data_IF_173225587311
#
_entry.id   IF_173225587311
#
_cell.length_a   1.000
_cell.length_b   1.000
_cell.length_c   1.000
_cell.angle_alpha   90.00
_cell.angle_beta   90.00
_cell.angle_gamma   90.00
#
_symmetry.space_group_name_H-M   'P 1'
#
loop_
_entity.id
_entity.type
_entity.pdbx_description
1 polymer ?
#
# COMPACT_ATOMS: atom_id res chain seq x y z
N UNK A 1 37.83 14.90 2.30
CA UNK A 1 37.67 16.01 3.34
C UNK A 1 37.88 17.23 2.83
N UNK A 2 36.49 17.88 1.96
CA UNK A 2 36.52 19.35 1.22
C UNK A 2 36.24 19.99 2.69
N UNK A 3 37.52 20.26 3.34
CA UNK A 3 37.19 21.19 4.34
C UNK A 3 37.13 23.20 4.07
N UNK A 4 36.87 23.49 2.61
CA UNK A 4 36.61 24.41 2.28
C UNK A 4 35.41 24.79 1.09
N UNK A 5 34.69 23.81 1.03
CA UNK A 5 33.28 23.77 0.49
C UNK A 5 32.53 24.01 1.47
N UNK A 6 31.76 25.31 1.20
CA UNK A 6 30.79 25.52 2.32
C UNK A 6 29.48 24.87 0.68
N UNK A 7 28.44 24.01 2.16
CA UNK A 7 27.24 23.36 1.34
C UNK A 7 26.22 24.53 0.39
N UNK A 8 25.94 23.79 -0.68
CA UNK A 8 24.92 25.15 -1.85
C UNK A 8 24.19 25.48 -1.38
N UNK A 9 24.00 26.91 -1.11
CA UNK A 9 22.46 27.30 -0.93
C UNK A 9 21.54 27.38 -1.60
N UNK A 10 20.80 26.33 -1.53
CA UNK A 10 18.64 26.20 -2.08
C UNK A 10 18.52 27.85 -2.24
N UNK A 11 18.10 28.48 -3.89
CA UNK A 11 17.77 29.42 -4.01
C UNK A 11 16.37 29.10 -4.98
N UNK A 12 15.83 27.51 -5.21
CA UNK A 12 14.98 27.93 -6.09
C UNK A 12 13.54 28.02 -5.66
N UNK A 13 13.51 27.70 -3.95
CA UNK A 13 12.10 27.86 -3.48
C UNK A 13 12.12 28.87 -2.23
N UNK A 14 11.52 29.86 -2.30
CA UNK A 14 11.37 31.14 -1.23
C UNK A 14 10.92 30.58 -0.12
N UNK A 15 9.73 29.62 0.10
CA UNK A 15 9.31 29.67 0.57
C UNK A 15 8.20 28.38 0.76
N UNK A 16 7.97 27.34 2.21
CA UNK A 16 7.14 25.93 1.82
C UNK A 16 6.29 26.14 3.03
N UNK A 17 4.95 25.71 2.89
CA UNK A 17 3.78 25.68 3.90
C UNK A 17 2.89 24.86 3.70
N UNK A 18 2.08 24.20 4.48
CA UNK A 18 1.16 22.99 4.04
C UNK A 18 0.15 24.09 4.29
N UNK A 19 -0.86 23.49 3.61
CA UNK A 19 -2.37 23.81 3.04
C UNK A 19 -3.49 22.46 3.63
N UNK A 20 -4.38 22.62 4.62
CA UNK A 20 -5.39 21.97 4.61
C UNK A 20 -6.55 21.81 3.88
N UNK A 21 -7.19 20.94 2.69
CA UNK A 21 -8.39 20.68 2.61
C UNK A 21 -9.32 20.14 2.90
N UNK A 22 -10.79 20.80 2.75
CA UNK A 22 -11.32 19.68 2.95
C UNK A 22 -12.08 18.90 2.44
N UNK A 23 -12.97 18.01 2.19
CA UNK A 23 -13.94 17.13 1.22
C UNK A 23 -14.60 18.17 0.66
N UNK A 24 -14.76 17.89 -0.37
CA UNK A 24 -15.57 18.52 -1.34
C UNK A 24 -17.18 18.34 -0.92
N UNK A 25 -17.91 17.34 -0.90
CA UNK A 25 -18.92 17.42 0.20
C UNK A 25 -18.90 16.79 1.62
N UNK A 26 -20.10 17.28 2.23
CA UNK A 26 -20.02 16.36 3.70
C UNK A 26 -19.79 15.22 4.04
N UNK A 27 -19.12 14.69 4.80
CA UNK A 27 -18.78 13.46 5.24
C UNK A 27 -19.79 12.47 5.41
N UNK A 28 -20.57 11.29 4.43
CA UNK A 28 -21.36 10.42 4.76
C UNK A 28 -20.88 9.01 5.32
N UNK A 29 -22.19 8.23 5.70
CA UNK A 29 -21.75 6.54 6.03
C UNK A 29 -20.81 5.90 5.29
N UNK A 30 -21.55 6.03 4.04
CA UNK A 30 -21.05 5.18 2.44
C UNK A 30 -20.61 6.25 1.35
N UNK A 31 -20.66 7.08 1.43
CA UNK A 31 -19.99 8.02 0.49
C UNK A 31 -18.77 8.20 0.10
N UNK A 32 -17.97 8.06 -0.67
CA UNK A 32 -16.54 8.68 -1.48
C UNK A 32 -16.33 9.54 -0.57
N UNK A 33 -14.93 9.92 -0.27
CA UNK A 33 -14.35 11.32 0.41
C UNK A 33 -13.84 11.66 -0.55
N UNK A 34 -14.18 13.29 -1.47
CA UNK A 34 -13.51 13.41 -2.16
C UNK A 34 -12.50 14.64 -1.80
N UNK A 35 -11.33 15.06 -2.34
CA UNK A 35 -10.39 16.43 -2.06
C UNK A 35 -10.49 16.87 -3.34
N UNK A 36 -10.43 18.59 -3.74
CA UNK A 36 -10.12 19.26 -4.57
C UNK A 36 -8.88 19.96 -4.45
N UNK A 37 -7.50 19.55 -4.89
CA UNK A 37 -6.28 20.62 -4.88
C UNK A 37 -6.21 21.58 -6.04
N UNK A 38 -6.75 22.74 -5.76
CA UNK A 38 -6.36 23.75 -7.17
C UNK A 38 -5.24 23.77 -7.60
N UNK A 39 -4.98 24.02 -9.03
CA UNK A 39 -3.39 23.98 -9.49
C UNK A 39 -3.33 25.85 -9.80
N UNK A 40 -4.43 26.57 -9.41
CA UNK A 40 -4.11 27.98 -9.38
C UNK A 40 -2.92 28.57 -8.72
N UNK A 41 -2.84 29.48 -9.18
CA UNK A 41 -1.29 30.01 -8.64
C UNK A 41 0.21 29.85 -9.20
N UNK A 42 0.93 30.46 -8.44
CA UNK A 42 2.29 30.52 -8.80
C UNK A 42 3.53 29.35 -7.98
N UNK A 43 2.62 28.78 -6.95
CA UNK A 43 3.03 27.54 -5.81
C UNK A 43 2.89 26.25 -6.40
N UNK A 44 4.17 25.81 -6.80
CA UNK A 44 4.03 24.23 -6.75
C UNK A 44 3.61 23.36 -6.06
N UNK A 45 3.25 22.07 -5.91
CA UNK A 45 2.68 20.67 -5.15
C UNK A 45 3.98 20.32 -5.09
N UNK A 46 4.34 19.80 -3.49
CA UNK A 46 4.90 18.79 -2.76
C UNK A 46 4.04 17.61 -3.02
N UNK A 47 3.88 16.99 -3.50
CA UNK A 47 3.39 15.14 -4.07
C UNK A 47 3.87 14.25 -2.60
N UNK A 48 5.22 14.36 -2.91
CA UNK A 48 5.84 13.61 -1.73
C UNK A 48 5.86 13.71 -0.42
N UNK A 49 5.08 14.92 0.29
CA UNK A 49 4.52 15.67 1.93
C UNK A 49 2.88 15.55 1.87
N UNK A 50 2.85 15.00 0.70
CA UNK A 50 0.79 14.70 1.14
C UNK A 50 0.43 13.91 2.06
N UNK A 51 -0.28 14.50 3.43
CA UNK A 51 -0.53 13.66 4.48
C UNK A 51 -2.42 13.03 4.22
N UNK A 52 -2.89 12.60 4.20
CA UNK A 52 -4.37 12.09 5.06
C UNK A 52 -4.47 12.25 6.63
N UNK A 53 -5.41 13.06 7.40
CA UNK A 53 -5.59 13.17 8.22
C UNK A 53 -7.16 12.63 8.45
N UNK A 54 -7.01 11.94 9.48
CA UNK A 54 -8.58 11.24 9.82
C UNK A 54 -8.76 10.97 10.99
N UNK A 55 -10.08 11.77 11.63
CA UNK A 55 -10.62 11.29 12.77
C UNK A 55 -11.99 10.71 12.82
N UNK A 56 -12.05 9.18 13.45
CA UNK A 56 -12.82 8.57 13.03
C UNK A 56 -13.32 7.67 15.03
N UNK A 57 -15.02 7.40 14.92
CA UNK A 57 -14.83 6.30 15.80
C UNK A 57 -15.91 5.50 15.61
N UNK A 58 -15.83 4.08 16.17
CA UNK A 58 -16.60 2.94 16.10
C UNK A 58 -17.78 2.83 16.99
N UNK A 59 -19.12 2.82 15.98
CA UNK A 59 -20.58 2.87 17.15
C UNK A 59 -21.52 1.82 16.86
N UNK A 60 -22.17 1.21 17.52
CA UNK A 60 -23.10 0.57 17.30
C UNK A 60 -24.13 1.11 16.22
N UNK A 61 -24.94 0.44 14.99
CA UNK A 61 -25.22 0.51 14.05
C UNK A 61 -26.82 1.68 14.33
N UNK A 62 -27.09 1.62 15.88
CA UNK A 62 -27.99 2.57 15.68
C UNK A 62 -27.84 3.80 16.34
N UNK A 63 -26.06 4.19 16.31
CA UNK A 63 -25.46 5.31 16.81
C UNK A 63 -25.28 5.63 18.06
N UNK A 64 -25.22 4.49 19.10
CA UNK A 64 -24.91 4.34 19.84
C UNK A 64 -23.76 4.09 20.63
N UNK A 65 -22.67 4.32 21.84
CA UNK A 65 -21.86 4.63 22.30
C UNK A 65 -21.51 2.77 22.40
N UNK A 66 -20.10 2.30 22.02
CA UNK A 66 -20.19 0.52 22.47
C UNK A 66 -20.14 0.91 24.23
N UNK A 67 -20.29 -0.20 24.71
CA UNK A 67 -20.15 -0.46 26.02
C UNK A 67 -18.42 -0.84 26.32
N UNK A 68 -17.41 -0.86 27.32
CA UNK A 68 -16.53 -1.49 27.79
C UNK A 68 -16.02 -2.47 27.72
N UNK A 69 -16.82 -3.66 27.83
CA UNK A 69 -16.95 -5.16 27.23
C UNK A 69 -17.01 -5.21 26.23
N UNK A 70 -17.36 -4.65 24.76
CA UNK A 70 -17.41 -4.52 23.76
C UNK A 70 -16.37 -5.38 23.01
N UNK A 71 -16.07 -6.22 22.99
CA UNK A 71 -14.94 -7.22 22.29
C UNK A 71 -14.93 -6.56 20.47
N UNK A 72 -14.16 -5.94 20.27
CA UNK A 72 -13.94 -4.94 18.60
C UNK A 72 -13.08 -4.36 18.78
N UNK A 73 -12.27 -4.29 17.61
CA UNK A 73 -10.81 -3.62 17.01
C UNK A 73 -10.62 -3.43 15.56
N UNK A 74 -10.49 -2.07 15.17
CA UNK A 74 -9.99 -2.36 13.80
C UNK A 74 -8.81 -3.03 13.62
N UNK A 75 -8.84 -3.71 12.10
CA UNK A 75 -7.97 -4.50 11.94
C UNK A 75 -6.71 -3.33 11.87
N UNK A 76 -5.15 -3.80 11.40
CA UNK A 76 -4.08 -2.78 11.27
C UNK A 76 -4.32 -2.00 10.39
N UNK A 77 -3.15 -1.17 10.31
CA UNK A 77 -3.27 0.06 9.88
C UNK A 77 -4.54 1.08 9.22
N UNK A 78 -5.21 0.93 10.70
CA UNK A 78 -7.03 1.42 10.04
C UNK A 78 -6.74 2.75 9.41
N UNK A 79 -6.11 3.91 9.33
CA UNK A 79 -6.18 5.29 8.88
C UNK A 79 -6.09 4.38 6.76
N UNK A 80 -5.67 3.15 6.62
CA UNK A 80 -5.29 2.95 4.88
C UNK A 80 -6.77 1.83 4.84
N UNK A 81 -6.41 0.91 5.80
CA UNK A 81 -7.87 -0.04 5.72
C UNK A 81 -9.36 0.53 5.58
N UNK A 82 -9.53 1.81 6.28
CA UNK A 82 -10.70 2.63 6.12
C UNK A 82 -11.27 2.82 4.79
N UNK A 83 -10.17 2.60 3.91
CA UNK A 83 -10.87 2.55 2.27
C UNK A 83 -10.13 1.59 1.75
N UNK A 84 -11.20 0.98 0.80
CA UNK A 84 -11.17 -0.07 -0.33
C UNK A 84 -10.39 0.89 -1.75
N UNK A 85 -10.48 1.48 -2.05
CA UNK A 85 -10.34 2.11 -2.98
C UNK A 85 -9.50 3.58 -3.09
N UNK A 86 -8.33 4.06 -3.64
CA UNK A 86 -7.49 5.35 -4.18
C UNK A 86 -7.41 5.61 -5.14
N UNK A 87 -8.11 6.50 -6.06
CA UNK A 87 -7.82 7.39 -7.02
C UNK A 87 -7.42 8.82 -6.61
N UNK A 88 -6.30 8.78 -7.76
CA UNK A 88 -5.41 10.21 -7.92
C UNK A 88 -5.86 10.37 -9.28
N UNK A 89 -6.73 12.28 -9.35
CA UNK A 89 -6.39 12.82 -10.68
C UNK A 89 -5.87 14.02 -11.13
N UNK A 90 -5.13 14.26 -12.47
CA UNK A 90 -4.51 15.18 -12.51
C UNK A 90 -4.76 16.00 -13.52
N UNK A 91 -5.60 16.87 -13.43
CA UNK A 91 -6.46 17.82 -14.51
C UNK A 91 -7.49 16.89 -14.99
N UNK A 92 -8.32 16.18 -14.29
CA UNK A 92 -9.33 15.27 -14.44
C UNK A 92 -8.91 13.57 -15.07
N UNK A 93 -7.25 13.52 -15.78
CA UNK A 93 -6.79 12.95 -15.84
C UNK A 93 -6.57 11.43 -14.91
N UNK A 94 -7.21 10.62 -14.60
CA UNK A 94 -6.89 9.30 -13.82
C UNK A 94 -5.33 9.06 -13.82
N UNK A 95 -4.48 8.92 -12.72
CA UNK A 95 -2.91 9.29 -13.01
C UNK A 95 -2.53 7.58 -11.40
N UNK A 96 -3.54 7.26 -10.51
CA UNK A 96 -3.06 6.82 -9.87
C UNK A 96 -4.15 5.71 -9.60
N UNK A 97 -4.87 4.40 -10.14
CA UNK A 97 -5.73 3.59 -9.85
C UNK A 97 -5.41 2.89 -8.78
N UNK A 98 -5.84 2.65 -7.52
CA UNK A 98 -6.16 1.75 -6.80
C UNK A 98 -6.92 1.29 -6.24
N UNK A 99 -7.79 0.01 -6.77
CA UNK A 99 -8.97 -0.93 -6.35
C UNK A 99 -9.11 -1.48 -4.70
N UNK A 100 -7.61 -1.69 -4.19
CA UNK A 100 -7.16 -2.93 -3.72
C UNK A 100 -6.07 -2.23 -2.25
N UNK A 101 -6.52 -1.05 -2.17
CA UNK A 101 -5.76 0.33 -1.64
C UNK A 101 -5.48 -0.68 0.11
N UNK A 102 -6.36 -1.17 0.66
CA UNK A 102 -6.12 -1.24 2.20
C UNK A 102 -4.86 -2.66 1.82
N UNK A 103 -4.75 -3.25 0.93
CA UNK A 103 -3.80 -4.28 0.73
C UNK A 103 -2.69 -4.14 0.21
N UNK A 104 -2.46 -2.89 -0.55
CA UNK A 104 -1.03 -2.43 -0.82
C UNK A 104 -0.75 -1.42 -0.04
N UNK A 105 -1.48 -0.73 0.68
CA UNK A 105 -1.10 0.24 1.84
C UNK A 105 -0.41 -0.97 2.71
N UNK A 106 -1.05 -1.80 3.23
CA UNK A 106 -0.63 -2.78 4.12
C UNK A 106 0.82 -3.36 3.81
N UNK A 107 0.94 -4.26 2.58
CA UNK A 107 2.06 -4.68 2.83
C UNK A 107 2.85 -3.62 2.22
N UNK A 108 3.44 -2.01 1.34
CA UNK A 108 4.27 -1.40 1.44
C UNK A 108 4.65 -1.11 3.02
N UNK A 109 3.54 -0.66 3.96
CA UNK A 109 3.74 -0.65 5.34
C UNK A 109 4.69 -1.65 6.17
N UNK A 110 4.18 -3.24 5.81
CA UNK A 110 4.55 -4.78 6.06
C UNK A 110 6.10 -4.23 6.00
N UNK A 111 6.54 -4.54 4.91
CA UNK A 111 7.93 -4.47 3.63
C UNK A 111 8.52 -3.42 4.28
N UNK A 112 8.68 -2.20 4.12
CA UNK A 112 9.34 -0.71 3.62
C UNK A 112 9.81 -0.30 5.31
N UNK A 113 9.38 -0.88 6.40
CA UNK A 113 9.51 -0.36 7.28
C UNK A 113 10.11 -1.22 8.42
N UNK A 114 11.66 -0.40 9.26
CA UNK A 114 11.64 -0.89 10.18
C UNK A 114 10.90 -1.16 11.43
N UNK A 115 11.29 -2.05 12.54
CA UNK A 115 10.72 -2.27 14.04
C UNK A 115 10.96 -0.91 14.95
N UNK A 116 11.68 -0.38 14.53
CA UNK A 116 11.69 1.07 14.94
C UNK A 116 10.48 2.27 14.78
N UNK A 117 10.49 2.25 13.59
CA UNK A 117 9.60 2.62 12.89
C UNK A 117 7.86 2.54 12.83
N UNK A 118 7.93 1.11 12.78
CA UNK A 118 6.50 0.52 13.37
C UNK A 118 6.15 0.69 14.56
N UNK A 119 7.08 0.84 15.57
CA UNK A 119 6.62 0.58 17.12
C UNK A 119 6.67 2.84 17.06
N UNK A 120 7.26 3.82 16.70
CA UNK A 120 7.15 4.90 17.13
C UNK A 120 5.90 5.72 15.90
N UNK A 121 6.14 6.19 14.56
CA UNK A 121 5.50 7.43 14.17
C UNK A 121 4.73 6.21 12.99
N UNK A 122 4.41 5.34 13.03
CA UNK A 122 3.39 4.41 12.29
C UNK A 122 2.48 4.57 13.16
N UNK A 123 2.47 4.27 14.66
CA UNK A 123 1.36 4.40 15.22
C UNK A 123 0.18 5.45 15.03
N UNK A 124 0.75 6.68 14.34
CA UNK A 124 -0.25 7.44 13.80
C UNK A 124 -1.19 7.18 12.93
N UNK A 125 -1.08 6.12 12.43
CA UNK A 125 -2.20 5.20 11.04
C UNK A 125 -2.59 4.17 11.75
N UNK A 126 -2.21 3.94 13.15
CA UNK A 126 -2.66 2.74 13.99
C UNK A 126 -2.04 0.99 13.25
N UNK A 127 -0.93 1.29 13.19
CA UNK A 127 -0.09 0.22 13.43
C UNK A 127 0.35 -0.10 14.63
N UNK A 128 -0.23 -1.66 14.71
CA UNK A 128 0.37 -2.33 15.93
C UNK A 128 0.46 -3.81 15.42
N UNK A 129 1.03 -4.34 15.08
CA UNK A 129 1.56 -5.72 14.97
C UNK A 129 0.16 -6.94 15.05
N UNK A 130 -0.08 -7.45 14.39
CA UNK A 130 -1.15 -8.50 14.70
C UNK A 130 -0.17 -9.54 15.16
N UNK A 131 -0.67 -10.50 16.28
CA UNK A 131 0.33 -11.73 16.87
C UNK A 131 0.03 -12.88 16.55
N UNK A 132 1.33 -12.89 15.39
CA UNK A 132 1.66 -14.12 14.61
C UNK A 132 1.45 -15.55 15.21
N UNK A 133 0.55 -15.78 14.02
CA UNK A 133 -0.07 -17.42 14.87
C UNK A 133 -1.84 -17.60 15.71
N UNK A 134 -1.78 -15.92 15.28
CA UNK A 134 -2.95 -15.76 16.75
C UNK A 134 -4.01 -14.25 15.91
N UNK A 135 -3.88 -14.16 14.54
CA UNK A 135 -4.12 -13.00 14.25
C UNK A 135 -5.28 -12.74 13.93
N UNK A 136 -6.71 -14.17 13.87
CA UNK A 136 -7.75 -14.15 14.05
C UNK A 136 -8.24 -14.05 15.65
N UNK A 137 -7.91 -14.02 16.58
CA UNK A 137 -7.75 -13.86 17.59
C UNK A 137 -8.11 -13.19 18.52
N UNK A 138 -9.27 -13.25 19.34
CA UNK A 138 -9.98 -11.85 20.26
C UNK A 138 -9.99 -12.37 21.59
N UNK A 139 -9.59 -13.54 21.95
CA UNK A 139 -9.23 -13.70 23.41
C UNK A 139 -8.18 -13.20 24.04
N UNK A 140 -7.86 -12.04 23.47
CA UNK A 140 -6.30 -11.43 24.14
C UNK A 140 -5.35 -12.16 23.73
N UNK A 141 -5.02 -13.03 23.22
CA UNK A 141 -3.41 -13.99 22.77
C UNK A 141 -3.38 -12.68 21.70
N UNK A 142 -4.01 -12.13 20.85
CA UNK A 142 -3.24 -10.93 19.71
C UNK A 142 -3.32 -9.81 20.61
N UNK A 143 -2.15 -9.28 20.63
CA UNK A 143 -1.59 -8.02 21.13
C UNK A 143 -1.74 -6.73 20.58
N UNK A 144 -1.81 -7.11 19.17
CA UNK A 144 -1.87 -5.51 18.52
C UNK A 144 -3.60 -5.35 18.24
N UNK A 145 -4.66 -6.49 18.02
CA UNK A 145 -6.21 -6.28 18.25
C UNK A 145 -6.03 -5.90 19.86
N UNK A 146 -5.52 -6.32 20.83
CA UNK A 146 -6.06 -5.79 22.04
C UNK A 146 -5.44 -4.16 22.52
N UNK A 147 -4.19 -3.69 21.56
CA UNK A 147 -4.19 -2.21 21.23
C UNK A 147 -5.08 -1.73 20.80
N UNK A 148 -5.33 -2.55 19.73
CA UNK A 148 -6.48 -1.30 18.90
C UNK A 148 -7.61 -1.11 19.52
N UNK A 149 -7.95 -2.46 20.24
CA UNK A 149 -9.93 -2.23 20.97
C UNK A 149 -9.31 -1.44 22.06
N UNK A 150 -8.59 -1.75 22.81
CA UNK A 150 -8.01 -0.08 24.16
C UNK A 150 -8.57 1.06 23.46
N UNK A 151 -7.86 1.64 22.33
CA UNK A 151 -7.54 3.02 21.72
C UNK A 151 -9.09 3.68 21.29
N UNK A 152 -9.83 2.54 20.88
CA UNK A 152 -11.66 2.35 20.39
C UNK A 152 -12.51 2.29 21.63
N UNK A 153 -12.18 2.23 23.00
CA UNK A 153 -13.28 1.46 23.75
C UNK A 153 -14.12 2.23 24.09
N UNK A 154 -15.57 2.27 23.91
CA UNK A 154 -16.36 3.08 24.39
C UNK A 154 -16.62 4.26 23.64
N UNK A 155 -16.56 3.81 22.49
CA UNK A 155 -16.32 5.15 20.95
C UNK A 155 -15.78 6.20 21.15
N UNK A 156 -14.73 5.87 21.72
CA UNK A 156 -13.73 6.92 21.33
C UNK A 156 -13.11 7.20 20.23
N UNK A 157 -13.02 8.38 20.27
CA UNK A 157 -12.76 9.19 18.80
C UNK A 157 -11.11 9.14 18.59
N UNK A 158 -10.44 8.40 17.57
CA UNK A 158 -8.92 8.25 17.41
C UNK A 158 -8.68 9.28 16.42
N UNK A 159 -7.86 10.34 16.53
CA UNK A 159 -7.18 10.66 15.31
C UNK A 159 -5.75 9.92 14.84
N UNK A 160 -6.03 10.18 13.70
CA UNK A 160 -5.11 9.52 12.77
C UNK A 160 -4.16 10.42 11.39
N UNK A 161 -2.96 9.94 11.38
CA UNK A 161 -2.67 11.17 10.05
C UNK A 161 -1.02 10.08 9.43
N UNK A 162 -1.43 10.20 8.30
CA UNK A 162 -0.34 9.77 7.14
C UNK A 162 -0.52 10.07 6.24
N UNK A 163 0.77 9.24 5.06
CA UNK A 163 1.29 9.33 4.06
C UNK A 163 0.22 8.30 3.18
N UNK A 164 -0.24 9.20 1.62
CA UNK A 164 -0.97 8.14 0.96
C UNK A 164 -0.27 7.43 -0.22
N UNK A 165 -0.65 6.09 0.11
CA UNK A 165 -0.28 4.82 -0.81
C UNK A 165 -1.02 5.13 -2.28
N UNK A 166 -0.59 6.01 -2.97
CA UNK A 166 -0.70 6.14 -4.30
C UNK A 166 0.70 6.13 -5.08
N UNK A 167 0.38 5.97 -6.44
CA UNK A 167 2.40 6.34 -7.03
C UNK A 167 2.34 7.51 -7.48
N UNK A 168 2.25 8.33 -7.03
CA UNK A 168 1.98 9.76 -7.83
C UNK A 168 2.69 10.40 -6.18
N UNK A 169 2.24 10.21 -5.23
CA UNK A 169 2.74 10.78 -3.66
C UNK A 169 3.82 9.90 -3.21
N UNK A 170 4.66 8.98 -4.10
CA UNK A 170 6.25 9.26 -4.11
C UNK A 170 6.70 9.58 -4.83
N UNK A 171 6.47 10.58 -5.77
CA UNK A 171 7.48 11.51 -6.55
C UNK A 171 7.62 12.96 -5.89
N UNK A 172 9.59 12.58 -6.14
CA UNK A 172 9.94 13.73 -5.73
C UNK A 172 9.87 15.04 -5.95
N UNK A 173 9.80 15.11 -7.26
CA UNK A 173 9.76 15.79 -8.28
C UNK A 173 8.35 16.84 -8.23
N UNK A 174 8.35 18.15 -7.08
CA UNK A 174 7.27 19.08 -7.54
C UNK A 174 6.14 18.89 -8.50
N UNK A 175 5.21 19.25 -8.31
CA UNK A 175 4.14 19.39 -9.39
C UNK A 175 3.78 20.37 -9.64
N UNK A 176 4.14 20.61 -11.22
CA UNK A 176 3.84 22.06 -11.49
C UNK A 176 2.30 22.72 -11.75
N UNK A 177 2.64 23.95 -11.31
CA UNK A 177 1.43 24.90 -11.09
C UNK A 177 0.30 24.73 -12.10
N UNK A 178 -0.95 25.20 -12.13
CA UNK A 178 -1.87 24.80 -13.60
C UNK A 178 -2.24 23.83 -13.30
N UNK A 179 -1.97 22.63 -12.64
CA UNK A 179 -2.00 21.35 -12.60
C UNK A 179 -3.19 21.25 -11.60
N UNK A 180 -4.61 21.08 -11.51
CA UNK A 180 -5.42 20.46 -10.61
C UNK A 180 -5.06 19.06 -10.27
N UNK A 181 -5.23 18.91 -8.76
CA UNK A 181 -5.36 17.21 -7.91
C UNK A 181 -6.79 17.40 -7.58
N UNK A 182 -6.98 16.06 -7.69
CA UNK A 182 -8.20 15.36 -7.19
C UNK A 182 -8.04 14.34 -6.61
N UNK A 183 -8.38 13.67 -4.81
CA UNK A 183 -8.17 12.51 -4.45
C UNK A 183 -9.62 12.13 -4.18
N UNK A 184 -9.70 10.66 -4.66
CA UNK A 184 -10.97 9.76 -4.22
C UNK A 184 -10.77 8.72 -3.38
N UNK A 185 -11.57 8.73 -2.23
CA UNK A 185 -11.39 7.80 -1.35
C UNK A 185 -12.42 6.96 -1.54
N UNK A 186 -12.70 5.32 -1.33
CA UNK A 186 -13.87 5.05 -1.52
C UNK A 186 -13.60 4.13 -0.10
N UNK A 187 -14.71 4.34 0.77
CA UNK A 187 -14.92 3.50 2.32
C UNK A 187 -14.31 1.95 1.81
N UNK A 188 -13.93 1.32 3.04
CA UNK A 188 -14.20 -0.11 2.96
C UNK A 188 -15.73 -0.61 4.11
N UNK A 189 -15.61 -1.78 3.77
CA UNK A 189 -16.91 -1.96 4.35
C UNK A 189 -16.27 -2.68 5.89
N UNK A 190 -17.11 -2.03 6.93
CA UNK A 190 -17.22 -2.86 8.26
C UNK A 190 -16.37 -3.84 8.54
N UNK A 191 -16.96 -5.07 7.70
CA UNK A 191 -17.03 -6.60 7.86
C UNK A 191 -15.43 -6.67 7.16
N UNK A 192 -14.39 -5.55 6.56
CA UNK A 192 -13.32 -5.88 6.35
C UNK A 192 -12.29 -5.13 6.87
N UNK A 193 -12.53 -3.84 7.24
CA UNK A 193 -11.95 -2.80 8.51
C UNK A 193 -11.59 -3.34 9.73
N UNK A 194 -12.83 -3.88 10.38
CA UNK A 194 -12.80 -4.04 11.69
C UNK A 194 -12.77 -5.56 11.98
N UNK A 195 -12.61 -5.94 13.47
CA UNK A 195 -12.70 -7.86 13.76
C UNK A 195 -13.59 -7.71 15.29
N UNK A 196 -14.65 -8.24 15.24
CA UNK A 196 -15.64 -8.78 16.40
C UNK A 196 -15.04 -9.77 17.40
N UNK A 197 -15.67 -10.20 18.36
CA UNK A 197 -15.46 -11.12 18.84
C UNK A 197 -16.88 -12.51 18.73
N UNK A 198 -17.85 -11.93 18.84
CA UNK A 198 -19.35 -11.84 18.24
C UNK A 198 -20.10 -11.12 17.44
N UNK A 199 -20.15 -11.97 16.06
CA UNK A 199 -21.44 -11.63 15.22
C UNK A 199 -22.48 -11.04 15.50
N UNK A 200 -22.51 -11.12 16.38
CA UNK A 200 -23.66 -10.82 17.21
C UNK A 200 -23.99 -9.19 17.06
N UNK A 201 -22.87 -8.34 17.03
CA UNK A 201 -22.32 -7.13 17.71
C UNK A 201 -22.57 -6.23 15.68
N UNK A 202 -23.51 -5.60 15.55
CA UNK A 202 -23.60 -4.31 14.01
C UNK A 202 -22.92 -2.91 14.91
N UNK A 203 -22.15 -2.67 13.89
CA UNK A 203 -21.39 -1.87 13.83
C UNK A 203 -21.07 -0.49 12.75
N UNK A 204 -20.87 0.02 13.09
CA UNK A 204 -20.73 1.10 11.82
C UNK A 204 -19.24 2.06 12.09
N UNK A 205 -18.63 2.42 11.58
CA UNK A 205 -17.43 3.13 11.37
C UNK A 205 -18.08 5.17 10.95
N UNK A 206 -17.47 5.72 11.89
CA UNK A 206 -18.01 7.07 11.47
C UNK A 206 -16.86 8.03 11.95
N UNK A 207 -16.51 8.74 10.51
CA UNK A 207 -15.28 9.53 9.90
C UNK A 207 -15.95 10.83 10.64
N UNK A 208 -15.66 11.35 11.50
CA UNK A 208 -16.59 12.97 11.99
C UNK A 208 -15.45 13.94 11.59
N UNK A 209 -14.32 14.03 10.96
CA UNK A 209 -13.32 14.55 10.58
C UNK A 209 -12.12 14.28 9.51
N UNK A 210 -12.01 14.69 8.17
CA UNK A 210 -11.54 14.46 6.87
C UNK A 210 -10.54 15.36 6.51
N UNK A 211 -9.67 15.75 6.29
CA UNK A 211 -8.15 16.64 5.42
C UNK A 211 -7.15 16.65 4.96
N UNK A 212 -7.11 17.03 3.60
CA UNK A 212 -6.21 16.56 3.10
C UNK A 212 -5.05 17.32 3.23
N UNK A 213 -3.99 17.08 3.93
CA UNK A 213 -2.95 18.04 4.24
C UNK A 213 -1.49 18.61 2.70
N UNK A 214 -1.79 19.14 2.44
CA UNK A 214 -0.81 19.53 0.97
C UNK A 214 0.43 20.67 0.80
N UNK A 215 1.80 20.11 1.27
CA UNK A 215 2.77 20.88 0.78
C UNK A 215 2.88 21.56 -0.14
N UNK A 216 2.80 22.85 -0.52
CA UNK A 216 3.08 23.97 -1.34
C UNK A 216 4.35 24.64 -1.50
N UNK A 217 4.83 24.67 -2.15
CA UNK A 217 6.27 25.08 -2.81
C UNK A 217 6.20 26.83 -3.21
N UNK A 218 6.35 27.31 -3.02
CA UNK A 218 6.29 29.13 -3.48
C UNK A 218 8.35 28.87 -4.18
N UNK A 219 8.01 29.23 -5.82
CA UNK A 219 9.35 29.00 -6.62
C UNK A 219 9.54 30.53 -7.33
N UNK A 220 11.36 30.38 -6.81
CA UNK A 220 11.74 31.62 -7.33
C UNK A 220 11.37 32.26 -9.10
N UNK A 221 10.69 33.33 -8.86
CA UNK A 221 10.13 33.83 -10.22
C UNK A 221 10.88 33.56 -11.31
N UNK A 222 12.53 33.22 -11.69
CA UNK A 222 13.60 33.23 -12.32
C UNK A 222 13.86 31.56 -12.76
N UNK A 223 13.15 30.59 -11.99
CA UNK A 223 12.98 28.98 -12.07
C UNK A 223 11.74 29.14 -12.69
N UNK A 224 10.56 29.63 -12.52
CA UNK A 224 9.23 29.58 -13.12
C UNK A 224 9.24 29.91 -14.47
N UNK A 225 9.87 31.05 -14.58
CA UNK A 225 10.24 31.67 -16.25
C UNK A 225 11.16 30.36 -16.88
N UNK A 226 12.16 30.03 -16.23
CA UNK A 226 13.17 28.93 -17.08
C UNK A 226 11.80 27.62 -17.43
N UNK A 227 11.53 27.35 -16.02
CA UNK A 227 10.43 26.28 -16.48
C UNK A 227 9.71 26.00 -17.75
N UNK A 228 9.01 27.52 -17.64
CA UNK A 228 7.74 28.19 -18.96
C UNK A 228 8.52 27.91 -20.30
N UNK A 229 10.56 28.43 -20.47
CA UNK A 229 10.93 28.07 -21.26
C UNK A 229 11.02 26.74 -21.94
N UNK A 230 11.40 25.73 -21.42
CA UNK A 230 11.52 24.64 -22.02
C UNK A 230 10.21 23.87 -21.67
N UNK A 231 9.18 24.42 -21.47
CA UNK A 231 7.87 23.53 -21.61
C UNK A 231 7.06 24.23 -22.85
N UNK A 232 7.84 25.13 -23.58
CA UNK A 232 7.46 25.32 -24.82
C UNK A 232 8.48 24.57 -25.83
N UNK A 233 9.26 23.32 -25.15
CA UNK A 233 9.94 22.63 -25.97
C UNK A 233 9.93 20.88 -25.82
N UNK A 234 9.78 20.68 -24.69
CA UNK A 234 9.68 19.38 -23.99
C UNK A 234 8.68 19.26 -22.88
N UNK A 235 8.39 17.98 -22.66
CA UNK A 235 7.02 18.07 -21.35
C UNK A 235 7.97 17.64 -20.09
N UNK A 236 7.26 17.98 -18.80
CA UNK A 236 7.86 18.05 -17.41
C UNK A 236 7.50 16.39 -17.76
N UNK A 237 8.28 15.42 -16.74
CA UNK A 237 8.49 14.32 -16.27
C UNK A 237 8.48 14.00 -15.68
N UNK A 238 7.76 13.15 -15.00
CA UNK A 238 7.81 12.50 -13.48
C UNK A 238 7.25 10.98 -13.65
N UNK A 239 8.73 10.25 -13.08
CA UNK A 239 9.01 8.99 -13.29
C UNK A 239 8.53 8.75 -12.20
N UNK A 240 7.53 7.57 -12.25
CA UNK A 240 7.13 6.78 -10.81
C UNK A 240 6.84 4.98 -10.69
N UNK A 241 7.14 4.55 -9.84
CA UNK A 241 7.15 3.29 -9.61
C UNK A 241 5.84 2.86 -9.63
N UNK A 242 4.95 2.42 -10.21
CA UNK A 242 3.78 2.01 -10.41
C UNK A 242 3.08 0.99 -9.54
N UNK A 243 2.40 0.70 -8.45
CA UNK A 243 2.21 -0.34 -8.15
C UNK A 243 0.49 -0.79 -8.47
N UNK A 244 0.87 -2.32 -8.65
CA UNK A 244 -1.00 -2.60 -8.80
C UNK A 244 -0.93 -4.45 -7.77
N UNK A 245 -2.14 -3.79 -7.50
CA UNK A 245 -2.33 -5.69 -7.06
C UNK A 245 -3.42 -6.07 -7.50
N UNK A 246 -2.98 -7.12 -8.00
CA UNK A 246 -4.24 -8.23 -8.26
C UNK A 246 -4.85 -9.29 -7.71
N UNK A 247 -5.66 -9.65 -7.50
CA UNK A 247 -6.23 -10.85 -6.89
C UNK A 247 -7.04 -11.99 -7.57
N UNK A 248 -6.44 -13.30 -7.05
CA UNK A 248 -6.92 -14.23 -7.91
C UNK A 248 -7.23 -15.27 -7.61
N UNK A 249 -8.58 -15.57 -6.95
CA UNK A 249 -9.10 -17.23 -6.40
C UNK A 249 -8.74 -18.24 -6.99
N UNK A 250 -8.11 -18.92 -5.93
CA UNK A 250 -8.24 -20.42 -5.81
C UNK A 250 -9.55 -21.46 -4.72
N UNK A 251 -10.32 -22.12 -5.64
CA UNK A 251 -11.38 -22.83 -5.24
C UNK A 251 -10.47 -23.77 -4.10
N UNK A 252 -11.06 -24.41 -3.17
CA UNK A 252 -10.89 -25.72 -2.49
C UNK A 252 -11.41 -27.01 -3.12
N UNK A 253 -10.68 -27.76 -2.81
CA UNK A 253 -10.22 -29.51 -3.49
C UNK A 253 -8.81 -29.45 -3.93
N UNK A 254 -8.33 -28.49 -4.21
CA UNK A 254 -7.12 -28.45 -5.06
C UNK A 254 -5.87 -28.88 -4.53
N UNK A 255 -4.72 -29.30 -4.67
CA UNK A 255 -3.39 -29.67 -4.70
C UNK A 255 -2.31 -28.95 -5.04
N UNK A 256 -2.89 -27.68 -6.24
CA UNK A 256 -2.19 -27.29 -6.69
C UNK A 256 -2.59 -26.25 -7.79
N UNK A 257 -1.88 -24.55 -8.19
CA UNK A 257 -3.13 -24.14 -9.08
C UNK A 257 -1.61 -23.73 -10.46
N UNK A 258 -1.83 -23.52 -11.41
CA UNK A 258 -1.33 -22.48 -12.58
C UNK A 258 -2.10 -21.24 -12.61
N UNK A 259 -1.60 -20.21 -12.51
CA UNK A 259 -2.09 -18.69 -12.77
C UNK A 259 -1.75 -18.39 -13.90
N UNK A 260 -1.98 -18.22 -15.16
CA UNK A 260 -1.64 -18.08 -16.22
C UNK A 260 -1.89 -16.59 -16.50
N UNK A 261 -1.45 -15.87 -17.36
CA UNK A 261 -1.49 -14.09 -17.65
C UNK A 261 -1.64 -13.44 -16.81
N UNK A 262 -1.00 -13.69 -15.45
CA UNK A 262 -1.46 -12.77 -14.19
C UNK A 262 -0.94 -11.07 -14.70
N UNK A 263 0.05 -11.04 -15.58
CA UNK A 263 1.21 -9.39 -16.19
C UNK A 263 0.77 -9.97 -17.58
N UNK A 264 0.20 -9.48 -18.15
CA UNK A 264 -0.26 -9.52 -20.13
C UNK A 264 0.88 -7.89 -20.06
N UNK A 265 1.54 -7.92 -21.02
CA UNK A 265 2.31 -6.84 -21.72
C UNK A 265 3.64 -6.32 -20.75
N UNK A 266 3.69 -5.08 -19.76
CA UNK A 266 4.97 -4.46 -19.26
C UNK A 266 4.91 -6.05 -18.28
N UNK A 267 6.22 -6.45 -18.50
CA UNK A 267 6.66 -7.57 -17.18
C UNK A 267 7.40 -6.50 -15.77
N UNK A 268 7.14 -6.71 -14.85
CA UNK A 268 6.62 -5.98 -13.38
C UNK A 268 8.44 -6.43 -13.17
N UNK A 269 8.81 -5.26 -12.37
CA UNK A 269 10.67 -5.43 -11.56
C UNK A 269 9.98 -6.24 -10.42
N UNK A 270 9.25 -5.60 -10.00
CA UNK A 270 9.39 -6.53 -8.69
C UNK A 270 7.39 -6.92 -8.28
N UNK A 271 7.75 -8.64 -7.96
CA UNK A 271 6.40 -9.07 -7.50
C UNK A 271 6.50 -9.39 -5.92
N UNK A 272 5.32 -8.95 -5.16
CA UNK A 272 5.22 -9.69 -3.85
C UNK A 272 3.86 -10.54 -4.05
N UNK A 273 3.45 -12.05 -3.56
CA UNK A 273 2.81 -12.69 -3.62
C UNK A 273 2.33 -13.33 -1.79
N UNK A 274 1.44 -13.38 -1.54
CA UNK A 274 0.64 -13.75 -0.39
C UNK A 274 -1.05 -14.56 -0.51
N UNK A 275 -1.28 -15.28 0.32
CA UNK A 275 -2.47 -15.92 0.11
C UNK A 275 -3.05 -15.74 1.41
N UNK A 276 -4.60 -14.95 1.36
CA UNK A 276 -5.46 -15.29 1.98
C UNK A 276 -6.68 -15.95 2.17
N UNK A 277 -7.10 -15.67 3.42
CA UNK A 277 -8.69 -16.63 3.35
C UNK A 277 -9.83 -15.90 2.19
N UNK A 278 -10.54 -16.09 1.67
CA UNK A 278 -11.48 -15.98 0.86
C UNK A 278 -12.45 -14.69 1.12
N UNK A 279 -13.12 -15.57 2.17
CA UNK A 279 -13.81 -14.49 3.12
C UNK A 279 -13.41 -13.43 4.00
N UNK A 280 -11.95 -13.35 4.36
CA UNK A 280 -11.31 -12.82 4.84
C UNK A 280 -11.10 -10.99 3.80
N UNK A 281 -10.89 -11.55 2.62
CA UNK A 281 -10.13 -10.16 1.45
C UNK A 281 -11.81 -9.84 1.41
N UNK A 282 -13.10 -10.80 1.26
CA UNK A 282 -14.10 -10.19 1.16
C UNK A 282 -14.94 -9.01 2.00
N UNK A 283 -14.05 -9.59 3.40
CA UNK A 283 -14.73 -8.57 4.66
C UNK A 283 -15.35 -10.10 5.21
N UNK A 284 -14.69 -9.91 6.42
CA UNK A 284 -15.92 -10.92 7.30
C UNK A 284 -14.99 -10.66 8.55
N UNK A 285 -16.12 -10.33 10.13
CA UNK A 285 -15.81 -9.72 10.85
C UNK A 285 -15.07 -10.73 12.06
N UNK A 286 -14.58 -11.87 12.12
CA UNK A 286 -13.97 -12.90 12.59
C UNK A 286 -12.99 -13.50 11.96
N UNK A 287 -12.48 -12.78 10.75
CA UNK A 287 -11.01 -12.70 10.16
C UNK A 287 -10.09 -11.57 9.58
N UNK A 288 -8.68 -11.96 9.84
CA UNK A 288 -8.41 -10.56 9.34
C UNK A 288 -8.22 -10.68 7.69
N UNK A 289 -8.18 -9.75 7.61
CA UNK A 289 -8.09 -9.73 5.71
C UNK A 289 -6.35 -9.46 5.86
N UNK A 290 -5.50 -9.25 6.68
CA UNK A 290 -3.87 -9.13 6.23
C UNK A 290 -3.06 -10.50 7.02
N UNK A 291 -4.04 -11.55 7.62
CA UNK A 291 -3.54 -12.61 7.21
C UNK A 291 -2.70 -13.85 6.59
N UNK A 292 -2.02 -13.43 6.38
CA UNK A 292 -1.14 -13.85 5.15
C UNK A 292 -0.34 -15.69 5.59
N UNK A 293 -1.22 -16.87 5.26
CA UNK A 293 -1.22 -17.80 5.60
C UNK A 293 -0.47 -19.02 4.76
N UNK A 294 0.26 -19.73 5.03
CA UNK A 294 1.29 -20.51 4.45
C UNK A 294 0.40 -21.57 3.73
N UNK A 295 -1.31 -21.85 3.81
CA UNK A 295 -1.51 -23.08 3.45
C UNK A 295 -1.26 -24.08 2.93
N UNK A 296 -0.15 -24.65 3.54
CA UNK A 296 1.15 -25.83 3.33
C UNK A 296 1.78 -25.68 1.71
N UNK A 297 1.95 -24.69 1.53
CA UNK A 297 2.14 -24.32 0.34
C UNK A 297 3.94 -25.32 0.22
N UNK A 298 3.69 -26.15 -0.50
CA UNK A 298 5.22 -27.20 -0.94
C UNK A 298 5.79 -26.96 -2.03
N UNK A 299 5.32 -25.85 -3.15
CA UNK A 299 6.00 -25.59 -4.50
C UNK A 299 5.58 -24.25 -4.83
N UNK A 300 6.69 -23.48 -4.92
CA UNK A 300 6.43 -22.55 -5.12
C UNK A 300 7.56 -21.82 -6.65
N UNK A 301 6.59 -21.20 -7.50
CA UNK A 301 7.69 -20.72 -8.40
C UNK A 301 6.86 -19.56 -9.78
N UNK A 302 7.42 -18.66 -10.52
CA UNK A 302 7.20 -17.38 -11.40
C UNK A 302 7.65 -18.39 -12.50
N UNK A 303 7.13 -17.87 -13.52
CA UNK A 303 7.46 -18.09 -14.88
C UNK A 303 7.60 -16.44 -15.97
N UNK A 304 8.15 -16.55 -16.31
CA UNK A 304 8.75 -14.83 -17.03
C UNK A 304 8.66 -15.00 -18.44
N UNK A 305 7.56 -15.99 -19.77
CA UNK A 305 7.67 -16.16 -21.16
C UNK A 305 8.50 -17.58 -21.10
N UNK A 306 8.30 -18.55 -20.44
CA UNK A 306 8.22 -19.85 -19.09
C UNK A 306 9.59 -20.15 -18.95
N UNK A 307 10.43 -19.43 -18.42
CA UNK A 307 11.77 -18.96 -18.25
C UNK A 307 10.95 -19.25 -16.48
N UNK A 308 11.45 -19.94 -15.57
CA UNK A 308 11.17 -20.12 -14.21
C UNK A 308 12.27 -19.44 -13.76
N UNK A 309 11.63 -18.41 -12.47
CA UNK A 309 12.21 -17.84 -11.31
C UNK A 309 11.83 -17.92 -9.91
N UNK A 310 12.15 -18.47 -9.21
CA UNK A 310 13.79 -19.16 -9.32
C UNK A 310 13.96 -20.30 -10.34
N UNK A 311 14.99 -20.33 -10.57
CA UNK A 311 15.25 -21.54 -11.34
C UNK A 311 15.09 -22.79 -10.98
N UNK A 312 15.22 -23.00 -9.50
CA UNK A 312 14.21 -24.12 -8.68
C UNK A 312 13.42 -23.55 -8.14
N UNK A 313 12.36 -24.33 -8.37
CA UNK A 313 11.40 -23.81 -7.51
C UNK A 313 11.40 -24.00 -5.99
N UNK A 314 10.95 -22.78 -5.37
CA UNK A 314 10.88 -23.08 -3.95
C UNK A 314 9.89 -24.32 -2.96
N UNK A 315 10.41 -24.62 -2.03
CA UNK A 315 9.65 -26.30 -1.87
C UNK A 315 9.93 -25.88 -0.15
N UNK A 316 8.87 -25.27 0.27
CA UNK A 316 9.03 -25.22 1.89
C UNK A 316 8.37 -26.45 2.04
N UNK A 317 8.72 -26.59 3.63
CA UNK A 317 8.02 -27.31 4.57
C UNK A 317 7.87 -26.66 5.74
N UNK A 318 6.18 -25.96 5.77
CA UNK A 318 5.86 -25.54 7.42
C UNK A 318 5.76 -26.33 8.34
N UNK A 319 5.38 -27.41 8.70
CA UNK A 319 5.51 -28.65 9.70
C UNK A 319 6.29 -29.06 10.11
N UNK A 320 7.80 -29.08 9.16
CA UNK A 320 8.77 -29.86 9.32
C UNK A 320 9.76 -28.51 9.82
N UNK A 321 9.30 -26.99 9.80
CA UNK A 321 10.07 -25.33 9.81
C UNK A 321 10.91 -25.35 8.95
N UNK A 322 10.78 -25.89 7.46
CA UNK A 322 12.33 -26.11 6.63
C UNK A 322 11.54 -24.70 5.93
N UNK A 323 11.96 -23.84 5.76
CA UNK A 323 11.08 -22.63 4.61
C UNK A 323 12.02 -21.45 4.68
N UNK A 324 13.30 -21.48 5.44
CA UNK A 324 14.20 -20.18 5.29
C UNK A 324 14.74 -19.83 3.41
N UNK A 325 14.01 -20.83 2.87
CA UNK A 325 14.52 -20.08 1.09
C UNK A 325 13.50 -19.50 0.92
N UNK A 326 12.03 -19.88 1.58
CA UNK A 326 10.94 -19.23 1.55
C UNK A 326 11.13 -17.58 1.98
N UNK A 327 11.02 -17.86 3.51
CA UNK A 327 11.27 -16.22 4.19
C UNK A 327 12.62 -15.39 3.52
N UNK A 328 13.61 -16.17 3.18
CA UNK A 328 15.22 -15.15 2.26
C UNK A 328 14.40 -15.05 1.30
N UNK A 329 13.46 -14.44 0.70
CA UNK A 329 12.75 -14.35 -0.45
C UNK A 329 12.56 -12.95 -0.21
N UNK A 330 11.44 -12.70 1.02
CA UNK A 330 11.61 -10.90 1.53
C UNK A 330 12.57 -10.11 1.43
N UNK A 331 13.88 -10.53 1.67
CA UNK A 331 15.12 -9.98 1.76
C UNK A 331 15.56 -9.63 0.03
N UNK A 332 15.88 -10.44 -0.30
CA UNK A 332 16.16 -10.62 -1.84
C UNK A 332 15.45 -9.98 -2.79
N UNK A 333 14.12 -10.15 -2.53
CA UNK A 333 13.11 -9.18 -3.52
C UNK A 333 12.78 -7.57 -3.32
N UNK A 334 12.93 -7.65 -1.83
CA UNK A 334 12.77 -6.42 -1.29
C UNK A 334 13.97 -4.93 -1.60
N UNK A 335 15.61 -5.72 -1.99
CA UNK A 335 16.46 -5.56 -2.02
C UNK A 335 16.98 -4.65 -1.08
N UNK A 336 16.77 -5.05 -0.03
CA UNK A 336 17.74 -5.03 1.39
C UNK A 336 18.54 -6.32 2.01
N UNK A 337 18.81 -7.73 1.23
CA UNK A 337 19.71 -8.17 1.21
C UNK A 337 21.25 -7.77 1.03
N UNK A 338 21.73 -8.11 2.59
CA UNK A 338 22.83 -8.15 2.60
C UNK A 338 23.06 -6.72 3.21
N UNK A 339 21.94 -5.46 3.45
CA UNK A 339 21.89 -4.21 4.17
C UNK A 339 21.68 -4.49 5.59
N UNK A 340 22.11 -3.81 6.76
CA UNK A 340 22.06 -3.69 8.15
C UNK A 340 20.58 -3.07 7.77
N UNK A 341 19.70 -3.23 6.79
CA UNK A 341 17.72 -3.09 7.43
C UNK A 341 17.28 -4.07 7.79
N UNK A 342 16.05 -4.68 7.86
CA UNK A 342 14.89 -5.44 8.23
C UNK A 342 13.82 -5.00 8.19
N UNK A 343 13.03 -5.89 7.48
CA UNK A 343 11.47 -5.61 7.69
C UNK A 343 10.59 -5.56 8.90
N UNK A 344 11.03 -6.28 9.96
CA UNK A 344 10.71 -7.16 10.96
C UNK A 344 9.75 -7.72 10.82
N UNK A 345 9.51 -8.19 9.85
CA UNK A 345 8.98 -10.01 10.27
C UNK A 345 10.38 -11.32 10.58
N UNK A 346 10.04 -11.96 11.57
CA UNK A 346 11.01 -12.73 12.06
C UNK A 346 10.94 -14.06 11.52
N UNK A 347 11.59 -15.13 11.30
CA UNK A 347 11.58 -16.27 10.65
C UNK A 347 10.29 -17.25 11.40
N UNK A 348 10.19 -17.15 12.96
CA UNK A 348 9.09 -17.35 13.57
C UNK A 348 8.09 -16.92 12.89
N UNK A 349 7.74 -15.88 12.58
CA UNK A 349 6.36 -15.01 12.38
C UNK A 349 6.07 -15.18 10.74
N UNK A 350 6.56 -15.41 9.67
CA UNK A 350 6.85 -16.00 8.21
C UNK A 350 5.76 -17.01 8.41
N UNK A 351 5.89 -17.82 8.78
CA UNK A 351 5.50 -18.93 8.89
C UNK A 351 3.76 -19.73 9.64
N UNK A 352 3.52 -18.17 10.31
CA UNK A 352 2.62 -18.09 10.89
C UNK A 352 1.79 -16.97 10.93
N UNK A 353 1.27 -16.44 9.62
CA UNK A 353 0.60 -15.11 8.93
C UNK A 353 0.89 -14.23 8.43
N UNK A 354 2.33 -13.93 8.54
CA UNK A 354 3.38 -13.17 8.03
C UNK A 354 3.95 -13.58 6.07
N UNK A 355 3.56 -14.94 5.97
CA UNK A 355 3.91 -15.78 4.83
C UNK A 355 3.97 -14.91 3.31
N UNK A 356 4.50 -13.96 2.90
CA UNK A 356 4.53 -13.32 1.62
C UNK A 356 5.65 -13.80 1.47
N UNK A 357 5.82 -13.77 -0.31
CA UNK A 357 6.99 -14.47 -1.22
C UNK A 357 7.15 -12.88 -2.20
N UNK A 358 9.12 -12.38 -1.96
CA UNK A 358 8.87 -11.78 -2.59
C UNK A 358 10.27 -11.29 -3.90
N UNK A 359 9.74 -11.04 -5.17
CA UNK A 359 10.96 -11.87 -6.01
C UNK A 359 11.39 -10.03 -6.98
N UNK A 360 12.50 -9.69 -7.36
CA UNK A 360 13.02 -8.66 -7.81
C UNK A 360 13.08 -9.56 -9.43
N UNK A 361 12.60 -9.18 -10.62
CA UNK A 361 12.44 -10.01 -11.67
C UNK A 361 13.35 -8.24 -12.50
N UNK A 362 14.20 -7.79 -12.35
CA UNK A 362 15.38 -7.16 -13.06
C UNK A 362 16.19 -8.00 -13.09
N UNK A 363 17.19 -7.96 -14.49
CA UNK A 363 18.53 -8.49 -14.53
C UNK A 363 19.64 -8.58 -14.11
N UNK A 364 19.55 -7.29 -12.98
CA UNK A 364 20.45 -6.75 -12.20
C UNK A 364 20.40 -6.46 -10.64
N UNK A 365 19.03 -7.09 -9.93
CA UNK A 365 19.10 -7.18 -8.90
C UNK A 365 18.64 -5.64 -8.31
N UNK A 366 18.08 -4.84 -9.22
CA UNK A 366 18.01 -3.36 -8.94
C UNK A 366 16.83 -2.83 -8.85
N UNK A 367 15.69 -3.86 -8.70
CA UNK A 367 13.94 -3.23 -8.34
C UNK A 367 14.25 -2.48 -7.10
N UNK A 368 15.00 -2.11 -6.25
CA UNK A 368 15.22 -1.34 -5.34
C UNK A 368 16.02 0.53 -5.64
N UNK A 369 16.86 -0.12 -6.72
CA UNK A 369 17.32 1.37 -6.86
C UNK A 369 17.07 2.08 -7.58
N UNK A 370 16.75 3.64 -7.51
CA UNK A 370 16.90 4.73 -7.81
C UNK A 370 17.86 5.22 -8.79
N UNK A 371 18.74 4.34 -9.24
CA UNK A 371 20.22 5.09 -10.05
C UNK A 371 20.05 5.10 -11.23
N UNK A 372 18.98 4.44 -11.86
CA UNK A 372 18.67 3.87 -13.15
C UNK A 372 17.85 2.94 -13.49
N UNK A 373 17.34 3.14 -14.81
CA UNK A 373 15.69 2.44 -15.22
C UNK A 373 16.42 0.72 -15.94
N UNK A 374 15.80 -0.41 -15.92
CA UNK A 374 16.09 -1.68 -16.57
C UNK A 374 15.33 -1.47 -17.71
N UNK A 375 15.45 -1.76 -18.81
CA UNK A 375 14.78 -2.34 -19.95
C UNK A 375 13.48 -2.70 -20.09
N UNK A 376 12.58 -2.05 -20.07
CA UNK A 376 11.18 -2.62 -20.12
C UNK A 376 10.74 -3.59 -21.28
N UNK A 377 10.48 -5.06 -20.80
CA UNK A 377 10.47 -6.28 -21.02
C UNK A 377 8.80 -6.38 -21.13
N UNK A 378 8.53 -6.78 -22.48
CA UNK A 378 6.90 -7.08 -22.61
C UNK A 378 6.68 -9.09 -22.56
N UNK A 379 6.07 -9.40 -22.04
CA UNK A 379 5.86 -10.50 -21.68
C UNK A 379 4.84 -10.97 -21.00
N UNK A 380 4.74 -12.55 -20.20
CA UNK A 380 3.42 -12.76 -19.54
C UNK A 380 3.71 -13.43 -18.34
N UNK A 381 3.17 -13.10 -17.20
CA UNK A 381 3.75 -13.62 -15.88
C UNK A 381 2.94 -14.80 -15.35
N UNK A 382 3.67 -15.92 -14.87
CA UNK A 382 2.41 -17.04 -14.78
C UNK A 382 3.22 -17.54 -13.27
N UNK A 383 2.37 -17.98 -12.29
CA UNK A 383 2.94 -18.27 -11.31
C UNK A 383 2.17 -19.90 -10.85
N UNK A 384 2.79 -20.61 -10.43
CA UNK A 384 2.69 -22.08 -9.99
C UNK A 384 2.60 -22.52 -8.95
N UNK A 385 1.64 -22.64 -8.24
CA UNK A 385 1.64 -22.94 -6.55
C UNK A 385 0.86 -24.59 -6.34
N UNK A 386 2.01 -25.56 -5.29
CA UNK A 386 1.15 -26.40 -5.13
C UNK A 386 1.19 -26.63 -3.61
N UNK A 387 0.45 -27.33 -2.80
CA UNK A 387 -0.05 -27.42 -1.43
C UNK A 387 0.38 -28.84 -1.12
N UNK A 388 0.50 -29.09 0.21
CA UNK A 388 0.88 -30.64 0.47
C UNK A 388 -0.37 -30.88 0.90
N UNK A 389 -1.56 -30.92 0.79
CA UNK A 389 -2.93 -31.20 0.85
C UNK A 389 -4.03 -30.56 0.13
N UNK A 390 -5.17 -31.06 -0.06
CA UNK A 390 -5.89 -30.49 -0.74
C UNK A 390 -6.66 -29.04 0.28
N UNK A 391 -6.49 -27.82 -0.47
CA UNK A 391 -7.36 -26.62 0.18
C UNK A 391 -8.67 -27.01 0.78
N UNK A 392 -8.77 -26.85 2.24
CA UNK A 392 -10.11 -27.27 2.57
C UNK A 392 -10.84 -26.15 2.60
N UNK A 393 -10.59 -24.45 1.95
CA UNK A 393 -11.43 -23.57 1.99
C UNK A 393 -11.02 -22.55 0.57
N UNK A 394 -11.41 -22.16 0.02
CA UNK A 394 -11.49 -21.04 -1.38
C UNK A 394 -10.68 -19.78 -0.52
N UNK A 395 -9.27 -19.82 -1.28
CA UNK A 395 -8.35 -18.72 -0.93
C UNK A 395 -7.98 -17.54 -2.10
N UNK A 396 -7.65 -16.29 -1.96
CA UNK A 396 -6.98 -15.59 -2.99
C UNK A 396 -5.57 -15.41 -3.16
N UNK A 397 -4.86 -15.37 -3.96
CA UNK A 397 -3.99 -15.30 -4.11
C UNK A 397 -3.87 -13.40 -4.53
N UNK A 398 -3.14 -12.79 -3.58
CA UNK A 398 -2.72 -11.52 -3.95
C UNK A 398 -1.30 -11.44 -4.67
N UNK A 399 -1.63 -10.59 -5.42
CA UNK A 399 -0.07 -10.39 -6.07
C UNK A 399 0.46 -9.14 -5.98
N UNK A 400 0.97 -8.49 -5.68
CA UNK A 400 1.25 -7.02 -5.52
C UNK A 400 2.77 -7.01 -7.00
N UNK A 401 2.46 -6.07 -7.20
CA UNK A 401 3.56 -5.76 -8.58
C UNK A 401 3.94 -4.34 -9.00
N UNK A 402 5.31 -4.00 -8.95
CA UNK A 402 5.75 -2.93 -9.68
C UNK A 402 5.84 -2.61 -10.70
N UNK A 403 5.98 -1.41 -11.70
CA UNK A 403 6.48 -1.08 -12.76
C UNK A 403 7.18 -0.07 -12.92
N UNK A 404 7.76 0.41 -13.99
CA UNK A 404 8.43 1.53 -14.11
C UNK A 404 7.21 2.54 -15.18
N UNK A 405 7.00 3.28 -14.65
CA UNK A 405 6.09 4.14 -15.93
C UNK A 405 6.62 5.84 -15.67
N UNK A 406 6.05 6.78 -16.71
CA UNK A 406 5.93 7.83 -16.92
C UNK A 406 4.93 8.61 -16.90
N UNK A 407 4.83 10.15 -16.03
CA UNK A 407 3.35 10.58 -16.08
C UNK A 407 4.17 12.00 -17.24
N UNK A 408 3.69 12.78 -17.79
CA UNK A 408 4.12 13.53 -18.65
C UNK A 408 2.98 14.92 -18.79
N UNK A 409 3.72 15.87 -18.52
CA UNK A 409 2.49 17.04 -18.52
C UNK A 409 3.18 18.07 -19.49
N UNK A 410 2.16 18.41 -20.12
CA UNK A 410 2.48 19.43 -21.48
C UNK A 410 2.53 21.10 -21.10
N UNK A 411 3.12 22.09 -21.68
CA UNK A 411 2.75 22.97 -22.18
C UNK A 411 1.51 24.11 -21.96
N UNK A 412 0.11 23.00 -22.18
CA UNK A 412 -0.92 23.33 -21.81
C UNK A 412 -1.73 22.59 -20.76
N UNK A 413 -0.60 21.84 -19.98
CA UNK A 413 -1.48 21.38 -18.84
C UNK A 413 -2.00 19.96 -18.80
N UNK A 414 -2.16 19.54 -20.33
CA UNK A 414 -2.67 18.34 -20.44
C UNK A 414 -1.68 17.50 -19.82
N UNK A 415 -2.39 15.82 -19.32
CA UNK A 415 -1.39 15.34 -18.43
C UNK A 415 -1.44 14.06 -19.52
N UNK A 416 -0.79 13.23 -19.69
CA UNK A 416 -0.53 12.07 -20.49
C UNK A 416 0.30 10.86 -19.85
N UNK A 417 0.00 9.49 -19.44
CA UNK A 417 0.19 8.79 -18.61
C UNK A 417 0.92 7.37 -20.19
N UNK A 418 1.90 6.65 -19.47
CA UNK A 418 2.42 5.47 -20.61
C UNK A 418 1.97 4.30 -20.37
N UNK A 419 0.98 4.25 -19.46
CA UNK A 419 0.39 2.56 -18.89
C UNK A 419 -1.06 2.68 -19.56
N UNK A 420 -1.68 2.02 -19.93
CA UNK A 420 -3.61 1.24 -20.06
C UNK A 420 -3.67 1.23 -18.72
N UNK A 421 -4.98 1.81 -18.21
CA UNK A 421 -5.71 2.02 -17.20
C UNK A 421 -6.29 0.73 -17.22
#
# INVERSE_FOLDING_TARGET
MDLFALPSTQTSIENGLWIHYKPISSLGDDGPIEFQVPGTGDDYIDLSHTLLHIKAKVLNQDSTNLVSTTIVAPVNNWLHSLFSQLDVYLNQKLVSPNNTYAYRAYMETLLNYAPAAKQSHLTCSLWYEDTAGKMDSTDGKNIGFVKRQELISESKEIEMIGHLHGDIFNQDKFLINGVEMSVKLVRSRESFNLTVGSNDVKLKVCITDATLIVRRARINPSVLLAHQKVLASTTAKYPITRAEVKVLTIPSGVQGKTLDNIFLGQVPKRCIIGFVNNSAFNGSLTKNPFNFENYGINSFSLYIDGQQIPSKALQPSFNNSIFTSAYHTLFSGTGIHFLNEGNGISCEQYGKGYCLLAFDLTPDLSANSSTHWNLIKHGSVRIEVRFESSLIQTINCIVYAEFDNIIEIDKNRNVTVDYSS
#
